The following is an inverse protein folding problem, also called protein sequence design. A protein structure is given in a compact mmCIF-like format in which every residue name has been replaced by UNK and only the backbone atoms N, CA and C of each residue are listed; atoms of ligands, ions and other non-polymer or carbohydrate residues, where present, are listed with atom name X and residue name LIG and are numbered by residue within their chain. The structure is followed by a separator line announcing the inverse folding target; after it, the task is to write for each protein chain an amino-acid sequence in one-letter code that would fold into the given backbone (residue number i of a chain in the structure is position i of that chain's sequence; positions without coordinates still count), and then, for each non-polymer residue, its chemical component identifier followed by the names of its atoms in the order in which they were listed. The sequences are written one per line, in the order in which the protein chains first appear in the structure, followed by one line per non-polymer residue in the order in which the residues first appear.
data_IF_607088745736
#
_entry.id   IF_607088745736
#
_cell.length_a   1.000
_cell.length_b   1.000
_cell.length_c   1.000
_cell.angle_alpha   90.00
_cell.angle_beta   90.00
_cell.angle_gamma   90.00
#
_symmetry.space_group_name_H-M   'P 1'
#
loop_
_entity.id
_entity.type
_entity.pdbx_description
1 polymer ?
#
# COMPACT_ATOMS: atom_id res chain seq x y z
N UNK A 1 10.55 -21.38 1.09
CA UNK A 1 10.26 -22.61 1.23
C UNK A 1 11.39 -23.75 0.76
N UNK A 2 11.02 -23.75 -1.10
CA UNK A 2 11.27 -24.88 -1.38
C UNK A 2 12.74 -24.42 -2.12
N UNK A 3 12.98 -23.42 -2.53
CA UNK A 3 14.23 -22.40 -2.41
C UNK A 3 15.27 -22.08 -1.72
N UNK A 4 14.93 -22.29 -0.46
CA UNK A 4 15.59 -21.87 0.91
C UNK A 4 16.05 -22.56 1.84
N UNK A 5 14.64 -23.70 2.17
CA UNK A 5 14.90 -24.86 2.85
C UNK A 5 14.19 -27.03 1.98
N UNK A 6 14.69 -26.44 0.69
CA UNK A 6 15.10 -28.00 0.23
C UNK A 6 13.62 -28.48 -0.33
N UNK A 7 12.43 -27.48 -0.07
CA UNK A 7 10.90 -27.86 0.16
C UNK A 7 10.85 -29.20 1.16
N UNK A 8 11.20 -29.01 2.09
CA UNK A 8 11.17 -30.38 3.13
C UNK A 8 10.05 -30.19 3.22
N UNK A 9 8.79 -31.22 3.65
CA UNK A 9 7.31 -31.41 4.00
C UNK A 9 7.22 -31.02 5.72
N UNK A 10 8.40 -31.67 6.30
CA UNK A 10 8.35 -31.58 7.49
C UNK A 10 9.38 -29.97 8.44
N UNK A 11 8.54 -29.22 7.19
CA UNK A 11 9.38 -27.88 7.67
C UNK A 11 9.09 -27.18 9.24
N UNK A 12 7.66 -27.44 9.33
CA UNK A 12 6.84 -26.80 10.59
C UNK A 12 7.87 -27.31 11.81
N UNK A 13 7.80 -26.76 12.46
CA UNK A 13 8.13 -26.59 13.91
C UNK A 13 10.07 -26.41 13.71
N UNK A 14 10.49 -26.52 12.81
CA UNK A 14 12.34 -26.27 12.51
C UNK A 14 12.55 -24.78 12.99
N UNK A 15 13.38 -24.45 13.39
CA UNK A 15 14.19 -22.94 13.75
C UNK A 15 14.70 -22.84 12.42
N UNK A 16 14.67 -21.62 11.93
CA UNK A 16 15.62 -20.41 11.13
C UNK A 16 16.16 -19.43 11.97
N UNK A 17 17.09 -18.93 11.50
CA UNK A 17 18.19 -17.85 11.86
C UNK A 17 17.59 -16.45 10.90
N UNK A 18 17.28 -15.63 11.50
CA UNK A 18 17.04 -14.34 10.73
C UNK A 18 17.50 -13.50 11.74
N UNK A 19 18.46 -12.54 10.75
CA UNK A 19 19.33 -11.29 11.43
C UNK A 19 19.71 -12.11 13.13
N UNK A 20 20.24 -13.16 13.01
CA UNK A 20 20.97 -13.49 13.92
C UNK A 20 19.99 -13.90 15.26
N UNK A 21 18.70 -13.93 14.84
CA UNK A 21 17.72 -14.77 16.10
C UNK A 21 17.02 -15.73 15.75
N UNK A 22 16.66 -16.47 16.78
CA UNK A 22 15.93 -17.70 16.45
C UNK A 22 14.88 -17.88 16.15
N UNK A 23 13.76 -18.08 14.92
CA UNK A 23 12.52 -18.22 14.71
C UNK A 23 11.97 -19.79 14.71
N UNK A 24 11.02 -20.31 15.31
CA UNK A 24 10.41 -21.27 15.02
C UNK A 24 9.23 -21.16 13.33
N UNK A 25 9.43 -22.13 12.58
CA UNK A 25 8.84 -22.14 11.74
C UNK A 25 6.89 -22.33 11.90
N UNK A 26 6.19 -22.00 11.90
CA UNK A 26 4.77 -22.24 12.32
C UNK A 26 4.03 -22.45 10.76
N UNK A 27 4.32 -22.28 9.97
CA UNK A 27 3.45 -22.65 8.61
C UNK A 27 4.20 -22.08 7.04
N UNK A 28 4.14 -22.73 6.50
CA UNK A 28 4.14 -22.44 4.86
C UNK A 28 2.73 -21.37 4.46
N UNK A 29 3.34 -20.76 3.65
CA UNK A 29 1.75 -20.04 2.72
C UNK A 29 1.55 -21.03 1.41
N UNK A 30 0.73 -20.92 1.09
CA UNK A 30 0.01 -21.68 -0.02
C UNK A 30 0.45 -20.97 -0.98
N UNK A 31 0.90 -22.09 -1.68
CA UNK A 31 1.69 -21.94 -3.76
C UNK A 31 0.96 -20.66 -4.45
N UNK A 32 1.87 -19.15 -4.83
CA UNK A 32 1.37 -18.23 -5.20
C UNK A 32 0.56 -17.17 -4.18
N UNK A 33 0.70 -17.35 -3.15
CA UNK A 33 0.67 -16.28 -2.29
C UNK A 33 2.05 -15.38 -2.06
N UNK A 34 1.50 -14.37 -2.55
CA UNK A 34 2.55 -12.99 -2.51
C UNK A 34 2.72 -12.03 -1.37
N UNK A 35 1.46 -12.17 -0.41
CA UNK A 35 1.16 -11.08 0.42
C UNK A 35 0.02 -10.45 -0.14
N UNK A 36 -0.03 -9.30 0.78
CA UNK A 36 -1.15 -8.43 0.61
C UNK A 36 -0.79 -7.38 -0.58
N UNK A 37 0.78 -6.31 -0.26
CA UNK A 37 1.30 -5.56 -1.15
C UNK A 37 1.84 -5.78 -2.77
N UNK A 38 0.96 -5.47 -3.41
CA UNK A 38 1.53 -5.68 -4.65
C UNK A 38 2.46 -5.19 -5.38
N UNK A 39 2.89 -6.34 -5.87
CA UNK A 39 4.37 -5.73 -6.27
C UNK A 39 6.02 -6.11 -5.35
N UNK A 40 5.43 -6.66 -4.15
CA UNK A 40 6.47 -7.06 -2.99
C UNK A 40 5.88 -8.80 -3.11
N UNK A 41 7.57 -9.55 -2.93
CA UNK A 41 7.35 -10.64 -2.58
C UNK A 41 8.10 -10.87 -1.29
N UNK A 42 7.92 -10.75 -0.33
CA UNK A 42 8.05 -11.16 1.28
C UNK A 42 8.23 -12.73 0.81
N UNK A 43 9.59 -12.95 1.63
CA UNK A 43 10.35 -14.81 1.86
C UNK A 43 10.01 -14.68 3.21
N UNK A 44 9.33 -14.19 4.14
CA UNK A 44 9.00 -14.20 5.37
C UNK A 44 7.41 -13.67 5.68
N UNK A 45 6.69 -14.02 6.49
CA UNK A 45 5.81 -13.12 7.16
C UNK A 45 6.21 -13.75 9.27
N UNK A 46 5.84 -12.73 9.36
CA UNK A 46 6.49 -12.82 10.79
C UNK A 46 4.59 -12.09 11.75
N UNK A 47 4.83 -12.50 12.87
CA UNK A 47 3.96 -11.25 13.95
C UNK A 47 4.15 -10.04 14.39
N UNK A 48 3.36 -9.35 14.24
CA UNK A 48 3.59 -7.34 14.09
C UNK A 48 4.36 -7.85 15.79
N UNK A 49 3.72 -8.22 16.39
CA UNK A 49 4.20 -8.36 18.11
C UNK A 49 6.19 -9.07 18.41
N UNK A 50 6.47 -9.64 16.40
CA UNK A 50 7.89 -9.65 16.92
C UNK A 50 8.80 -8.42 15.61
N UNK A 51 7.74 -7.34 15.21
CA UNK A 51 8.95 -6.72 14.48
C UNK A 51 10.29 -6.47 14.86
N UNK A 52 10.04 -5.94 16.28
CA UNK A 52 11.27 -5.53 16.80
C UNK A 52 13.05 -6.71 16.64
N UNK A 53 12.20 -7.71 16.88
CA UNK A 53 12.86 -8.91 17.16
C UNK A 53 13.42 -9.45 15.89
N UNK A 54 13.02 -8.59 14.86
CA UNK A 54 13.48 -8.86 13.44
C UNK A 54 14.13 -7.38 12.75
N UNK A 55 14.88 -6.97 13.78
CA UNK A 55 15.72 -5.89 13.51
C UNK A 55 14.68 -4.54 12.95
N UNK A 56 13.13 -4.42 13.00
CA UNK A 56 12.36 -3.03 13.43
C UNK A 56 12.71 -1.99 13.93
N UNK A 57 13.26 -0.77 13.51
CA UNK A 57 13.62 0.22 13.88
C UNK A 57 12.57 1.14 14.84
N UNK A 58 11.74 0.66 14.91
CA UNK A 58 10.85 1.53 15.25
C UNK A 58 9.74 0.59 16.23
N UNK A 59 9.35 1.66 17.79
CA UNK A 59 8.69 1.02 18.56
C UNK A 59 7.20 0.88 18.26
N UNK A 60 6.37 -0.69 18.28
CA UNK A 60 4.84 -0.01 17.74
C UNK A 60 4.21 0.65 18.46
N UNK A 61 5.04 0.72 19.70
CA UNK A 61 4.45 2.03 20.86
C UNK A 61 3.97 3.74 20.04
N UNK A 62 5.10 3.75 18.78
CA UNK A 62 5.05 4.96 18.84
C UNK A 62 3.76 5.76 17.57
N UNK A 63 2.95 5.87 18.48
CA UNK A 63 1.70 6.63 17.63
C UNK A 63 1.75 8.05 16.55
N UNK A 64 2.82 8.14 16.35
CA UNK A 64 3.45 9.23 15.27
C UNK A 64 3.10 8.75 14.04
N UNK A 65 3.77 6.97 13.93
CA UNK A 65 3.77 6.46 12.78
C UNK A 65 2.58 5.35 12.17
N UNK A 66 2.45 5.57 10.85
CA UNK A 66 1.49 4.93 10.44
C UNK A 66 2.25 4.22 9.12
N UNK A 67 2.36 2.70 9.92
CA UNK A 67 2.92 1.33 8.82
C UNK A 67 2.08 0.62 9.28
N UNK A 68 0.63 0.20 9.56
CA UNK A 68 0.41 -1.17 9.45
C UNK A 68 -0.98 -0.55 8.00
N UNK A 69 -1.48 -1.63 7.66
CA UNK A 69 -2.60 -1.59 6.52
C UNK A 69 -3.26 -2.40 7.06
N UNK A 70 -4.54 -2.12 7.45
CA UNK A 70 -5.77 -3.23 8.11
C UNK A 70 -6.46 -3.87 6.90
N UNK A 71 -6.43 -5.04 6.73
CA UNK A 71 -7.84 -5.58 5.78
C UNK A 71 -8.44 -6.16 7.07
N UNK A 72 -9.80 -6.07 5.97
CA UNK A 72 -11.02 -6.68 6.73
C UNK A 72 -12.32 -7.40 5.63
N UNK A 73 -12.98 -7.86 5.94
CA UNK A 73 -14.05 -8.75 5.68
C UNK A 73 -14.94 -7.68 5.60
N UNK A 74 -16.28 -7.23 4.89
CA UNK A 74 -17.32 -6.32 5.17
C UNK A 74 -18.50 -7.68 5.73
N UNK A 75 -19.11 -7.29 6.33
CA UNK A 75 -20.36 -8.67 7.37
C UNK A 75 -20.75 -8.54 5.87
N UNK A 76 -22.24 -9.44 5.48
CA UNK A 76 -23.04 -9.63 4.57
C UNK A 76 -23.92 -8.32 4.61
N UNK A 77 -24.52 -8.03 3.71
CA UNK A 77 -25.23 -6.86 3.30
C UNK A 77 -24.65 -5.52 3.86
N UNK A 78 -23.50 -5.23 4.30
CA UNK A 78 -22.63 -4.22 4.83
C UNK A 78 -22.00 -3.76 3.37
N UNK A 79 -22.01 -2.07 2.88
CA UNK A 79 -21.74 -1.75 1.75
C UNK A 79 -20.32 -1.16 2.76
N UNK A 80 -19.53 -0.98 1.51
CA UNK A 80 -17.95 0.05 1.60
C UNK A 80 -17.71 1.02 2.52
N UNK A 81 -19.35 1.93 1.87
CA UNK A 81 -19.75 3.31 2.65
C UNK A 81 -20.00 3.37 3.96
N UNK A 82 -20.93 2.40 4.54
CA UNK A 82 -21.40 1.86 5.65
C UNK A 82 -20.39 1.60 6.87
N UNK A 83 -18.99 0.87 5.62
CA UNK A 83 -17.69 0.55 6.93
C UNK A 83 -17.33 1.87 7.20
N UNK A 84 -17.51 2.59 6.08
CA UNK A 84 -16.24 3.75 6.20
C UNK A 84 -16.79 4.46 7.01
N UNK A 85 -18.21 5.05 7.44
CA UNK A 85 -19.11 5.81 8.01
C UNK A 85 -18.66 5.34 9.73
N UNK A 86 -18.91 3.87 9.68
CA UNK A 86 -19.11 3.44 10.50
C UNK A 86 -17.25 3.13 11.44
N UNK A 87 -16.40 3.21 10.51
CA UNK A 87 -14.95 3.63 11.11
C UNK A 87 -14.97 4.66 11.66
N UNK A 88 -15.04 6.14 10.70
CA UNK A 88 -15.03 7.26 11.39
C UNK A 88 -15.79 7.14 12.62
N UNK A 89 -17.01 6.72 12.68
CA UNK A 89 -17.35 7.09 13.90
C UNK A 89 -16.63 7.09 15.37
N UNK A 90 -16.04 5.84 14.98
CA UNK A 90 -15.08 5.58 15.89
C UNK A 90 -13.60 5.88 15.79
N UNK A 91 -13.29 6.82 15.04
CA UNK A 91 -12.59 7.12 14.93
C UNK A 91 -11.78 8.42 15.10
N UNK A 92 -12.98 9.55 14.88
CA UNK A 92 -12.60 10.77 15.21
C UNK A 92 -13.07 11.18 16.68
N UNK A 93 -13.39 10.80 17.15
CA UNK A 93 -13.39 10.76 18.76
C UNK A 93 -11.67 10.78 19.26
N UNK A 94 -11.10 9.31 18.67
CA UNK A 94 -9.76 8.91 19.19
C UNK A 94 -8.83 10.38 18.38
N UNK A 95 -8.89 10.79 17.69
CA UNK A 95 -8.48 11.65 16.56
C UNK A 95 -8.38 12.74 17.81
N UNK A 96 -9.23 13.57 17.79
CA UNK A 96 -10.14 14.64 18.33
C UNK A 96 -9.50 14.76 19.84
N UNK A 97 -9.84 13.82 20.36
CA UNK A 97 -9.58 13.74 22.32
C UNK A 97 -8.80 13.36 22.75
N UNK A 98 -8.01 11.98 22.17
CA UNK A 98 -7.12 11.48 22.03
C UNK A 98 -5.25 11.94 21.79
N UNK A 99 -5.27 12.02 20.33
CA UNK A 99 -4.21 11.87 19.61
C UNK A 99 -3.99 13.79 19.43
N UNK A 100 -5.19 14.53 19.26
CA UNK A 100 -4.65 15.87 19.28
C UNK A 100 -4.44 16.73 20.29
N UNK A 101 -4.80 16.15 21.50
CA UNK A 101 -4.31 17.00 22.73
C UNK A 101 -3.02 16.47 23.06
N UNK A 102 -2.29 15.08 22.06
CA UNK A 102 -1.25 15.01 22.72
C UNK A 102 0.24 15.58 21.49
N UNK A 103 -0.22 16.37 20.33
CA UNK A 103 0.52 17.10 19.71
C UNK A 103 0.74 18.46 19.99
N UNK A 104 2.01 18.53 20.18
CA UNK A 104 3.21 19.40 20.92
C UNK A 104 3.40 20.18 19.57
N UNK A 105 3.57 21.92 19.44
CA UNK A 105 4.40 22.89 18.93
C UNK A 105 3.19 22.62 17.33
N UNK A 106 2.22 22.22 16.87
CA UNK A 106 1.30 22.52 16.14
C UNK A 106 0.82 23.76 15.64
N UNK A 107 0.98 24.69 14.47
CA UNK A 107 0.02 25.79 13.96
C UNK A 107 -1.52 25.14 14.23
N UNK A 108 -2.04 26.07 14.67
CA UNK A 108 -3.64 26.32 14.61
C UNK A 108 -4.08 24.93 13.20
N UNK A 109 -3.56 25.51 12.11
CA UNK A 109 -3.98 25.46 10.58
C UNK A 109 -3.48 23.94 10.83
N UNK A 110 -2.59 23.09 10.98
CA UNK A 110 -2.28 22.28 11.20
C UNK A 110 -2.87 21.25 11.91
N UNK A 111 -2.98 21.16 13.67
CA UNK A 111 -3.96 20.95 14.08
C UNK A 111 -5.46 20.91 14.01
N UNK A 112 -6.08 21.95 13.18
CA UNK A 112 -7.26 21.55 11.80
C UNK A 112 -7.32 20.52 11.55
N UNK A 113 -6.43 20.56 10.63
CA UNK A 113 -5.93 19.27 9.58
C UNK A 113 -5.90 18.21 10.24
N UNK A 114 -5.21 17.74 11.35
CA UNK A 114 -5.28 16.62 11.81
C UNK A 114 -6.38 16.15 12.59
N UNK A 115 -7.01 17.00 13.40
CA UNK A 115 -8.56 16.90 13.71
C UNK A 115 -9.37 16.15 12.56
N UNK A 116 -9.53 16.96 11.51
CA UNK A 116 -10.25 16.36 10.13
C UNK A 116 -9.93 15.06 9.47
N UNK A 117 -8.54 14.74 10.03
CA UNK A 117 -8.52 13.08 8.81
C UNK A 117 -9.21 12.02 8.58
N UNK A 118 -9.49 11.25 8.34
CA UNK A 118 -10.61 10.23 8.33
C UNK A 118 -10.12 8.77 7.94
N UNK A 119 -10.69 7.53 8.20
CA UNK A 119 -9.81 6.49 7.46
C UNK A 119 -10.79 6.01 6.30
N UNK A 120 -9.68 6.30 5.60
CA UNK A 120 -9.70 5.58 4.40
C UNK A 120 -10.25 4.31 4.28
N UNK A 121 -11.42 3.52 3.74
CA UNK A 121 -11.38 2.42 3.38
C UNK A 121 -11.69 1.87 1.65
N UNK A 122 -10.80 1.34 1.12
CA UNK A 122 -11.07 0.63 -0.42
C UNK A 122 -10.86 -0.55 -0.34
N UNK A 123 -11.63 -0.67 -1.95
CA UNK A 123 -11.47 -2.26 -1.69
C UNK A 123 -10.88 -3.02 -2.00
N UNK A 124 -9.93 -4.07 -1.24
CA UNK A 124 -9.29 -4.71 -0.95
C UNK A 124 -8.62 -5.62 -1.93
N UNK A 125 -9.44 -6.28 -3.13
CA UNK A 125 -9.34 -7.42 -3.97
C UNK A 125 -8.13 -7.63 -4.81
N UNK A 126 -7.27 -5.96 -4.90
CA UNK A 126 -6.04 -5.87 -5.72
C UNK A 126 -4.94 -5.98 -4.74
N UNK A 127 -4.97 -5.93 -3.67
CA UNK A 127 -4.05 -5.87 -2.47
C UNK A 127 -4.00 -4.23 -1.84
N UNK A 128 -3.04 -3.91 -1.38
CA UNK A 128 -2.36 -2.64 -1.14
C UNK A 128 -1.41 -1.99 -2.65
N UNK A 129 -1.10 -1.25 -2.78
CA UNK A 129 -0.23 -0.89 -3.97
C UNK A 129 0.21 0.83 -3.60
N UNK A 130 0.99 1.36 -3.53
CA UNK A 130 1.28 2.65 -4.03
C UNK A 130 1.51 3.11 -4.68
N UNK A 131 1.95 1.69 -5.98
CA UNK A 131 2.74 2.17 -6.88
C UNK A 131 1.49 2.23 -8.63
N UNK A 132 0.13 2.16 -7.87
CA UNK A 132 -0.21 2.91 -8.70
C UNK A 132 -0.85 4.27 -8.50
N UNK A 133 -0.26 4.70 -7.31
CA UNK A 133 -0.79 6.28 -7.21
C UNK A 133 0.06 7.11 -7.95
N UNK A 134 1.74 6.64 -7.76
CA UNK A 134 2.61 6.87 -7.70
C UNK A 134 2.76 7.11 -9.36
N UNK A 135 2.34 5.89 -9.98
CA UNK A 135 2.90 5.71 -11.35
C UNK A 135 1.74 6.33 -12.24
N UNK A 136 0.80 6.95 -11.35
CA UNK A 136 -0.84 7.93 -12.61
C UNK A 136 0.01 8.65 -13.07
N UNK A 137 0.64 9.89 -12.64
CA UNK A 137 1.47 11.04 -13.20
C UNK A 137 2.28 10.96 -14.18
N UNK A 138 3.33 9.51 -14.00
CA UNK A 138 4.24 10.01 -15.02
C UNK A 138 3.85 8.94 -16.06
N UNK A 139 2.79 8.33 -15.44
CA UNK A 139 1.88 7.68 -17.13
C UNK A 139 1.26 8.65 -17.94
N UNK A 140 0.67 9.41 -17.12
CA UNK A 140 -0.16 10.81 -18.05
C UNK A 140 0.43 11.55 -18.62
N UNK A 141 1.86 11.41 -17.80
CA UNK A 141 2.99 12.77 -19.42
C UNK A 141 3.35 11.78 -19.99
N UNK A 142 3.36 10.46 -19.62
CA UNK A 142 4.34 9.67 -21.17
C UNK A 142 3.16 9.74 -22.05
N UNK A 143 2.09 9.36 -21.74
CA UNK A 143 0.81 9.69 -22.82
C UNK A 143 0.53 10.59 -23.51
N UNK A 144 0.55 11.62 -22.68
CA UNK A 144 0.47 13.59 -23.38
C UNK A 144 1.72 13.50 -24.26
N UNK A 145 2.48 13.04 -24.07
CA UNK A 145 4.03 14.04 -24.84
C UNK A 145 3.98 12.51 -26.02
N UNK A 146 3.66 11.49 -25.93
CA UNK A 146 3.21 10.40 -27.39
C UNK A 146 2.26 10.90 -28.12
N UNK A 147 1.22 11.26 -27.59
CA UNK A 147 0.30 11.98 -28.17
C UNK A 147 0.44 13.38 -29.01
N UNK A 148 1.42 14.17 -28.34
CA UNK A 148 1.20 15.19 -29.09
C UNK A 148 2.43 15.03 -30.53
N UNK A 149 3.25 13.95 -29.88
CA UNK A 149 4.14 13.26 -31.09
C UNK A 149 3.63 13.14 -32.30
N UNK A 150 2.91 11.83 -31.93
CA UNK A 150 1.57 11.69 -33.14
C UNK A 150 0.83 12.63 -33.81
N UNK A 151 0.35 13.72 -33.30
CA UNK A 151 -0.48 14.39 -33.85
C UNK A 151 0.40 15.28 -34.45
N UNK A 152 1.45 15.92 -34.00
CA UNK A 152 2.63 16.57 -35.07
C UNK A 152 2.73 15.67 -36.38
N UNK A 153 3.12 14.08 -36.33
CA UNK A 153 3.96 13.36 -37.47
C UNK A 153 1.98 13.56 -38.37
N UNK A 154 1.65 12.56 -37.63
CA UNK A 154 -0.20 12.98 -38.51
C UNK A 154 -0.26 14.32 -39.37
N UNK A 155 -0.07 15.66 -38.56
CA UNK A 155 -0.45 16.64 -39.40
C UNK A 155 0.67 17.12 -40.65
N UNK A 156 1.78 16.73 -39.79
CA UNK A 156 3.38 16.65 -41.12
C UNK A 156 2.89 15.63 -42.45
N UNK A 157 2.43 14.55 -42.20
CA UNK A 157 2.00 13.07 -43.20
C UNK A 157 0.92 13.76 -44.08
N UNK A 158 -0.07 14.95 -43.47
CA UNK A 158 -1.67 15.54 -44.25
C UNK A 158 -0.88 16.79 -45.15
N UNK A 159 -0.05 17.73 -44.54
CA UNK A 159 0.35 18.11 -44.97
C UNK A 159 1.09 18.29 -46.34
N UNK A 160 1.91 17.13 -45.93
CA UNK A 160 2.14 16.77 -47.22
C UNK A 160 1.85 15.93 -48.69
N UNK A 161 0.48 15.17 -48.37
CA UNK A 161 -0.65 14.59 -49.33
C UNK A 161 -1.65 15.86 -49.50
N UNK A 162 -1.59 16.97 -48.93
CA UNK A 162 -2.17 18.22 -49.23
C UNK A 162 -1.43 18.76 -50.27
N UNK A 163 -0.04 19.08 -50.03
CA UNK A 163 0.91 19.72 -51.31
C UNK A 163 0.49 18.70 -52.50
N UNK A 164 1.14 17.09 -52.35
CA UNK A 164 0.79 16.53 -53.40
C UNK A 164 -0.18 16.28 -54.06
N UNK A 165 -1.18 16.19 -53.42
CA UNK A 165 -2.60 16.60 -54.21
C UNK A 165 -2.93 17.65 -55.09
N UNK A 166 -2.23 18.94 -55.10
CA UNK A 166 -2.25 20.10 -55.80
C UNK A 166 -1.57 20.53 -56.24
N UNK A 167 -0.45 19.91 -57.13
CA UNK A 167 0.20 19.39 -58.31
C UNK A 167 -0.18 18.62 -59.23
#
# INVERSE_FOLDING_TARGET
WQSQLGGDPDVVGKSITVNGKHFEIIGVAPQGFQGTTLGSRPDLYVPLTMWQAIGGWTSTENRRQYYIYAFGRLKPGVTLDQARAGLNALYTPIITEVEAPLQEGMSEATLARFKAKQVEATPGARGQSSVHREARTPLILLFSVTGTVLLIACANIANLLLARGAG
#
